data_IF_429744401823
#
_entry.id   IF_429744401823
#
_cell.length_a   1.000
_cell.length_b   1.000
_cell.length_c   1.000
_cell.angle_alpha   90.00
_cell.angle_beta   90.00
_cell.angle_gamma   90.00
#
_symmetry.space_group_name_H-M   'P 1'
#
loop_
_entity.id
_entity.type
_entity.pdbx_description
1 polymer ?
#
# COMPACT_ATOMS: atom_id res chain seq x y z
N UNK A 1 -26.58 -8.39 10.31
CA UNK A 1 -24.92 -9.51 10.19
C UNK A 1 -24.05 -9.62 11.09
N UNK A 2 -23.71 -11.45 11.50
CA UNK A 2 -23.02 -10.90 12.53
C UNK A 2 -21.44 -10.09 12.07
N UNK A 3 -21.40 -9.13 12.98
CA UNK A 3 -20.13 -8.69 12.97
C UNK A 3 -18.55 -9.35 12.97
N UNK A 4 -17.81 -8.99 12.27
CA UNK A 4 -16.50 -9.72 11.86
C UNK A 4 -15.41 -9.03 12.69
N UNK A 5 -14.68 -10.23 13.50
CA UNK A 5 -13.84 -10.13 14.84
C UNK A 5 -12.35 -9.83 13.59
N UNK A 6 -11.67 -8.76 14.14
CA UNK A 6 -10.57 -7.72 13.78
C UNK A 6 -9.66 -8.54 14.89
N UNK A 7 -8.55 -8.65 14.32
CA UNK A 7 -7.14 -8.83 14.86
C UNK A 7 -6.51 -7.44 14.58
N UNK A 8 -6.08 -6.31 14.89
CA UNK A 8 -4.20 -5.31 14.32
C UNK A 8 -3.53 -5.50 15.16
N UNK A 9 -2.22 -5.74 14.47
CA UNK A 9 -1.10 -5.95 14.69
C UNK A 9 -0.18 -4.30 14.61
N UNK A 10 0.74 -4.12 15.42
CA UNK A 10 1.50 -2.84 15.50
C UNK A 10 0.27 -1.61 16.07
N UNK A 11 -0.62 -2.39 17.10
CA UNK A 11 -1.46 -1.28 17.30
C UNK A 11 -0.94 0.36 17.78
N UNK A 12 -0.16 0.22 18.05
CA UNK A 12 0.69 1.60 18.85
C UNK A 12 1.61 2.60 17.42
N UNK A 13 1.35 2.04 16.14
CA UNK A 13 2.19 2.39 15.42
C UNK A 13 0.76 3.47 14.32
N UNK A 14 1.30 4.70 13.48
CA UNK A 14 0.81 5.40 13.30
C UNK A 14 -0.59 4.75 12.22
N UNK A 15 -0.27 3.67 11.25
CA UNK A 15 -1.33 3.29 11.19
C UNK A 15 -1.98 2.03 11.83
N UNK A 16 -1.56 1.69 12.77
CA UNK A 16 -2.35 0.70 13.95
C UNK A 16 -3.46 1.46 14.34
N UNK A 17 -3.15 2.59 14.77
CA UNK A 17 -3.97 3.92 15.36
C UNK A 17 -5.19 4.16 14.59
N UNK A 18 -4.55 4.57 13.55
CA UNK A 18 -5.74 4.64 12.59
C UNK A 18 -6.76 3.92 12.48
N UNK A 19 -6.27 2.33 11.90
CA UNK A 19 -7.10 1.20 12.19
C UNK A 19 -8.33 0.69 13.04
N UNK A 20 -7.30 1.11 14.35
CA UNK A 20 -8.65 0.96 15.41
C UNK A 20 -9.47 2.30 16.05
N UNK A 21 -9.01 3.18 15.66
CA UNK A 21 -10.19 4.20 15.41
C UNK A 21 -10.74 4.00 14.56
N UNK A 22 -10.61 3.48 13.07
CA UNK A 22 -11.90 3.80 12.15
C UNK A 22 -12.64 1.98 12.43
N UNK A 23 -11.94 0.71 13.02
CA UNK A 23 -12.70 -0.18 13.53
C UNK A 23 -13.92 -0.13 14.91
N UNK A 24 -13.61 1.16 15.75
CA UNK A 24 -14.67 1.24 16.58
C UNK A 24 -15.94 1.93 15.75
N UNK A 25 -15.80 3.00 14.70
CA UNK A 25 -16.77 3.28 14.19
C UNK A 25 -17.32 2.43 13.09
N UNK A 26 -16.86 1.66 12.96
CA UNK A 26 -17.83 0.44 12.19
C UNK A 26 -18.44 -0.15 12.44
N UNK A 27 -19.97 -0.49 11.95
CA UNK A 27 -21.23 -1.69 12.54
C UNK A 27 -20.91 -2.95 12.62
N UNK A 28 -20.05 -2.96 11.01
CA UNK A 28 -19.85 -4.22 10.69
C UNK A 28 -18.24 -5.18 11.36
N UNK A 29 -17.61 -4.57 12.07
CA UNK A 29 -16.51 -4.87 12.37
C UNK A 29 -16.30 -4.77 13.95
N UNK A 30 -15.78 -5.81 14.74
CA UNK A 30 -15.39 -5.77 16.18
C UNK A 30 -13.98 -5.81 16.27
N UNK A 31 -13.53 -5.12 17.20
CA UNK A 31 -12.00 -5.12 17.51
C UNK A 31 -11.95 -6.44 18.60
N UNK A 32 -11.53 -7.62 18.50
CA UNK A 32 -10.98 -8.30 19.52
C UNK A 32 -9.89 -8.84 19.93
N UNK A 33 -8.74 -8.46 19.21
CA UNK A 33 -7.19 -8.62 19.41
C UNK A 33 -6.56 -7.25 19.06
N UNK A 34 -5.87 -6.65 20.11
CA UNK A 34 -4.43 -6.22 19.51
C UNK A 34 -2.74 -6.56 19.74
N UNK A 35 -2.15 -6.11 19.03
CA UNK A 35 -1.17 -6.94 19.11
C UNK A 35 0.40 -5.58 19.07
N UNK A 36 1.24 -5.80 19.87
CA UNK A 36 2.61 -5.15 19.15
C UNK A 36 3.80 -6.39 19.45
N UNK A 37 5.54 -5.17 18.98
CA UNK A 37 6.24 -5.70 19.21
C UNK A 37 6.82 -6.19 21.08
N UNK A 38 6.42 -5.37 21.73
CA UNK A 38 6.77 -5.69 23.34
C UNK A 38 5.21 -5.52 24.01
N UNK A 39 5.59 -5.91 25.39
CA UNK A 39 4.49 -5.92 26.38
C UNK A 39 4.43 -4.51 26.85
N UNK A 40 3.19 -4.17 26.72
CA UNK A 40 2.53 -2.66 27.33
C UNK A 40 1.38 -2.72 28.25
N UNK A 41 1.25 -2.10 29.30
CA UNK A 41 0.15 -2.06 30.03
C UNK A 41 -0.60 -1.03 29.70
N UNK A 42 -0.68 -0.38 28.91
CA UNK A 42 -1.51 0.81 28.99
C UNK A 42 -2.77 0.31 27.68
N UNK A 43 -4.27 0.17 28.13
CA UNK A 43 -5.12 -0.18 26.84
C UNK A 43 -5.34 -0.08 25.75
N UNK A 44 -5.11 0.02 24.34
CA UNK A 44 -5.79 0.76 23.32
C UNK A 44 -7.21 -0.28 22.87
N UNK A 45 -8.06 0.79 22.91
CA UNK A 45 -9.40 0.41 22.38
C UNK A 45 -10.01 -0.45 23.78
N UNK A 46 -9.62 -0.28 24.88
CA UNK A 46 -10.20 -1.27 26.01
C UNK A 46 -9.57 -2.54 25.82
N UNK A 47 -8.46 -2.90 24.87
CA UNK A 47 -7.64 -3.88 24.46
C UNK A 47 -6.27 -4.08 25.53
N UNK A 48 -6.01 -4.85 25.95
CA UNK A 48 -4.66 -4.78 26.19
C UNK A 48 -3.81 -5.41 25.49
N UNK A 49 -2.72 -4.80 24.71
CA UNK A 49 -1.59 -5.03 23.72
C UNK A 49 -1.06 -6.28 23.90
N UNK A 50 -1.23 -7.18 23.33
CA UNK A 50 -0.07 -8.17 23.69
C UNK A 50 1.06 -9.04 22.75
N UNK A 51 1.81 -9.64 22.61
CA UNK A 51 2.76 -10.56 21.91
C UNK A 51 1.80 -11.21 20.94
N UNK A 52 2.61 -11.27 19.13
CA UNK A 52 1.88 -11.65 18.25
C UNK A 52 1.84 -13.56 18.98
N UNK A 53 0.93 -14.34 18.84
CA UNK A 53 0.07 -15.67 19.67
C UNK A 53 -0.55 -16.22 19.14
N UNK A 54 -1.02 -17.42 19.23
CA UNK A 54 -2.17 -18.32 18.59
C UNK A 54 -3.03 -18.17 19.68
N UNK A 55 -3.22 -17.57 20.67
CA UNK A 55 -4.38 -17.30 21.85
C UNK A 55 -4.44 -15.79 21.30
N UNK A 56 -3.67 -15.05 21.02
CA UNK A 56 -4.07 -13.54 20.54
C UNK A 56 -4.61 -13.80 19.03
N UNK A 57 -4.90 -14.27 18.52
CA UNK A 57 -5.47 -14.31 16.58
C UNK A 57 -6.70 -15.37 16.47
N UNK A 58 -6.45 -16.36 17.84
CA UNK A 58 -7.94 -17.60 17.67
C UNK A 58 -8.69 -17.07 17.89
N UNK A 59 -9.37 -16.21 18.38
CA UNK A 59 -10.49 -15.37 18.41
C UNK A 59 -11.35 -14.17 17.19
N UNK A 60 -9.81 -14.13 16.45
CA UNK A 60 -10.23 -13.01 15.19
C UNK A 60 -10.87 -13.91 13.64
N UNK A 61 -11.05 -13.04 13.58
CA UNK A 61 -11.91 -13.61 11.94
C UNK A 61 -10.78 -13.39 10.40
N UNK A 62 -10.05 -12.23 10.71
CA UNK A 62 -9.18 -11.31 10.15
C UNK A 62 -8.11 -10.83 10.82
N UNK A 63 -7.30 -10.62 10.13
CA UNK A 63 -6.32 -9.98 10.86
C UNK A 63 -5.27 -8.82 9.72
N UNK A 64 -5.72 -7.72 10.18
CA UNK A 64 -4.76 -6.73 9.50
C UNK A 64 -3.14 -6.27 9.87
N UNK A 65 -2.33 -5.90 9.10
CA UNK A 65 -0.76 -6.00 9.67
C UNK A 65 -0.21 -4.77 8.24
N UNK A 66 0.26 -4.36 9.20
CA UNK A 66 0.61 -2.62 8.97
C UNK A 66 1.50 -2.46 9.72
N UNK A 67 2.80 -3.80 9.86
CA UNK A 67 3.88 -3.68 10.65
C UNK A 67 5.42 -3.63 9.84
N UNK A 68 6.22 -4.64 9.75
CA UNK A 68 7.52 -4.27 8.88
C UNK A 68 7.52 -5.63 8.61
N UNK A 69 8.31 -6.19 7.70
CA UNK A 69 8.51 -7.20 7.13
C UNK A 69 8.53 -8.77 8.11
N UNK A 70 9.90 -8.89 9.09
CA UNK A 70 9.94 -9.87 9.86
C UNK A 70 8.39 -10.10 11.03
N UNK A 71 7.93 -9.26 11.32
CA UNK A 71 6.69 -9.26 11.89
C UNK A 71 5.84 -9.87 11.34
N UNK A 72 5.25 -9.61 9.75
CA UNK A 72 4.40 -10.05 9.04
C UNK A 72 4.68 -11.40 8.74
N UNK A 73 5.88 -11.71 8.82
CA UNK A 73 6.31 -13.45 8.07
C UNK A 73 5.89 -14.16 9.77
N UNK A 74 5.52 -13.65 11.03
CA UNK A 74 5.33 -14.31 12.14
C UNK A 74 4.21 -14.13 11.97
N UNK A 75 3.29 -13.43 11.78
CA UNK A 75 1.78 -13.63 11.91
C UNK A 75 1.32 -14.46 11.04
N UNK A 76 1.79 -14.45 9.54
CA UNK A 76 1.75 -15.54 8.71
C UNK A 76 1.86 -16.85 9.48
N UNK A 77 2.77 -16.94 10.05
CA UNK A 77 3.04 -18.32 10.25
C UNK A 77 1.77 -18.69 11.33
N UNK A 78 1.58 -17.69 12.16
CA UNK A 78 0.88 -18.10 13.23
C UNK A 78 -0.98 -18.31 12.79
N UNK A 79 -0.91 -17.31 11.84
CA UNK A 79 -2.31 -17.71 11.20
C UNK A 79 -2.63 -18.70 9.86
N UNK A 80 -1.30 -19.01 9.55
CA UNK A 80 -1.39 -19.99 8.80
C UNK A 80 -1.82 -21.40 9.43
N UNK A 81 -1.55 -21.65 11.26
CA UNK A 81 -1.87 -22.76 12.05
C UNK A 81 -3.90 -22.40 12.27
N UNK A 82 -3.72 -21.29 12.69
CA UNK A 82 -5.21 -21.32 12.44
C UNK A 82 -5.96 -20.74 11.57
N UNK A 83 -5.63 -20.77 10.41
CA UNK A 83 -6.51 -21.13 9.19
C UNK A 83 -7.27 -19.38 9.04
N UNK A 84 -6.27 -18.39 9.30
CA UNK A 84 -7.15 -16.93 9.73
C UNK A 84 -6.88 -15.93 8.38
N UNK A 85 -7.61 -15.61 7.90
CA UNK A 85 -7.26 -14.12 6.71
C UNK A 85 -6.48 -12.98 7.23
N UNK A 86 -5.57 -12.40 6.16
CA UNK A 86 -4.67 -11.48 6.27
C UNK A 86 -4.73 -10.52 5.42
N UNK A 87 -5.08 -9.33 6.07
CA UNK A 87 -4.45 -8.15 4.98
C UNK A 87 -3.47 -7.71 5.56
N UNK A 88 -2.51 -7.58 4.41
CA UNK A 88 -1.25 -6.81 4.87
C UNK A 88 -0.85 -5.62 3.77
N UNK A 89 -0.79 -4.47 4.64
CA UNK A 89 -0.66 -3.41 4.47
C UNK A 89 0.90 -3.19 4.60
N UNK A 90 1.97 -3.81 5.12
CA UNK A 90 3.54 -4.23 5.23
C UNK A 90 4.03 -3.48 4.00
N UNK A 91 5.31 -3.18 3.27
CA UNK A 91 5.86 -2.83 2.91
C UNK A 91 7.27 -3.14 2.75
N UNK A 92 8.32 -2.98 1.92
CA UNK A 92 9.91 -3.37 2.13
C UNK A 92 10.32 -4.80 1.95
N UNK A 93 9.19 -5.55 1.53
CA UNK A 93 9.78 -7.11 1.65
C UNK A 93 11.12 -7.64 0.39
N UNK A 94 11.76 -8.18 0.35
CA UNK A 94 12.78 -8.64 0.15
C UNK A 94 12.12 -9.54 -1.60
N UNK A 95 12.51 -10.24 -2.41
CA UNK A 95 12.29 -11.04 -3.16
C UNK A 95 11.78 -12.62 -2.87
N UNK A 96 12.93 -12.76 -1.47
CA UNK A 96 13.10 -13.96 -0.40
C UNK A 96 11.25 -13.88 0.11
N UNK A 97 11.16 -13.35 0.74
CA UNK A 97 10.14 -12.63 1.68
C UNK A 97 8.71 -12.65 1.27
N UNK A 98 8.75 -12.50 -0.17
CA UNK A 98 7.62 -12.23 -0.93
C UNK A 98 7.14 -13.24 -1.97
N UNK A 99 8.05 -14.75 -1.82
CA UNK A 99 7.89 -15.57 -2.29
C UNK A 99 7.14 -16.36 -1.02
N UNK A 100 7.67 -16.38 0.21
CA UNK A 100 7.27 -16.81 1.28
C UNK A 100 5.84 -15.96 1.62
N UNK A 101 5.16 -15.23 1.54
CA UNK A 101 4.19 -15.08 1.20
C UNK A 101 3.03 -15.34 0.22
N UNK A 102 3.81 -15.75 -0.68
CA UNK A 102 3.05 -16.70 -1.98
C UNK A 102 3.05 -17.93 -1.24
N UNK A 103 3.49 -18.71 -0.89
CA UNK A 103 3.46 -19.92 -0.35
C UNK A 103 2.78 -19.75 0.83
N UNK A 104 2.34 -19.09 1.87
CA UNK A 104 1.56 -19.34 2.85
C UNK A 104 -0.29 -18.45 2.19
N UNK A 105 -0.44 -17.86 1.06
CA UNK A 105 -1.43 -17.56 0.12
C UNK A 105 -2.23 -18.71 -0.71
N UNK A 106 -1.36 -19.91 -0.50
CA UNK A 106 -2.06 -21.44 -0.87
C UNK A 106 -2.69 -22.12 0.22
N UNK A 107 -2.43 -21.60 1.37
CA UNK A 107 -2.81 -22.06 2.57
C UNK A 107 -4.18 -21.54 3.39
N UNK A 108 -3.69 -20.00 3.36
CA UNK A 108 -5.19 -18.80 3.89
C UNK A 108 -5.22 -17.98 2.81
N UNK A 109 -6.17 -17.18 2.90
CA UNK A 109 -6.54 -15.95 2.24
C UNK A 109 -5.26 -14.85 2.37
N UNK A 110 -5.00 -14.41 1.40
CA UNK A 110 -4.05 -13.10 1.77
C UNK A 110 -4.63 -12.27 0.67
N UNK A 111 -4.99 -10.68 1.39
CA UNK A 111 -4.92 -9.72 0.63
C UNK A 111 -3.36 -8.99 0.87
N UNK A 112 -2.97 -8.63 -0.35
CA UNK A 112 -1.56 -7.72 -0.10
C UNK A 112 -1.73 -6.46 -0.68
N UNK A 113 -1.63 -5.33 -0.69
CA UNK A 113 -1.10 -3.92 -1.18
C UNK A 113 -0.39 -3.05 -0.85
N UNK A 114 0.75 -2.38 -1.53
CA UNK A 114 1.16 -1.46 -0.94
C UNK A 114 1.04 -0.14 -0.86
N UNK A 115 -0.30 -0.07 -1.32
CA UNK A 115 -1.09 1.01 -0.46
C UNK A 115 -2.57 0.60 -0.99
N UNK A 116 -3.42 0.84 0.80
CA UNK A 116 -4.88 0.48 0.74
C UNK A 116 -5.83 1.76 0.00
N UNK A 117 -5.62 2.78 -0.70
CA UNK A 117 -6.32 4.25 -0.94
C UNK A 117 -7.16 3.19 -2.08
N UNK A 118 -8.53 3.10 -2.00
CA UNK A 118 -9.01 2.89 -3.21
C UNK A 118 -8.96 3.58 -4.63
N UNK A 119 -9.54 5.24 -4.28
CA UNK A 119 -9.04 5.85 -5.16
C UNK A 119 -8.01 5.91 -5.55
N UNK A 120 -6.33 5.30 -5.23
CA UNK A 120 -5.44 5.46 -6.03
C UNK A 120 -5.41 4.19 -6.56
N UNK A 121 -5.58 2.99 -6.52
CA UNK A 121 -6.06 1.53 -7.22
C UNK A 121 -6.60 1.88 -8.27
N UNK A 122 -7.73 2.49 -7.98
CA UNK A 122 -8.81 2.71 -9.27
C UNK A 122 -7.71 3.80 -10.29
N UNK A 123 -6.99 4.76 -10.03
CA UNK A 123 -6.25 5.92 -10.75
C UNK A 123 -5.14 4.81 -11.32
N UNK A 124 -4.82 3.86 -10.79
CA UNK A 124 -3.83 3.10 -11.71
C UNK A 124 -4.57 2.06 -12.75
N UNK A 125 -5.71 1.50 -12.46
CA UNK A 125 -6.31 1.14 -13.30
C UNK A 125 -6.92 1.92 -14.49
N UNK A 126 -7.13 2.74 -14.17
CA UNK A 126 -7.71 4.08 -15.37
C UNK A 126 -6.55 4.30 -16.26
N UNK A 127 -5.23 4.30 -15.25
CA UNK A 127 -3.77 4.62 -15.97
C UNK A 127 -3.60 3.76 -17.16
N UNK A 128 -3.96 2.51 -16.56
CA UNK A 128 -3.19 1.11 -17.41
C UNK A 128 -4.76 0.92 -18.62
N UNK A 129 -5.87 1.66 -18.42
CA UNK A 129 -6.92 1.44 -19.71
C UNK A 129 -6.35 2.33 -20.50
N UNK A 130 -6.22 3.76 -19.97
CA UNK A 130 -5.80 4.96 -20.75
C UNK A 130 -4.51 4.58 -21.74
N UNK A 131 -2.98 4.13 -21.01
CA UNK A 131 -2.00 3.77 -21.75
C UNK A 131 -2.45 3.08 -22.81
N UNK A 132 -3.02 1.53 -22.16
CA UNK A 132 -3.03 0.74 -23.54
C UNK A 132 -4.00 1.37 -24.49
N UNK A 133 -4.98 2.11 -24.09
CA UNK A 133 -5.66 2.87 -25.61
C UNK A 133 -5.14 3.77 -26.52
N UNK A 134 -4.30 4.70 -25.62
CA UNK A 134 -3.74 5.50 -26.51
C UNK A 134 -2.29 4.89 -27.32
N UNK A 135 -2.19 3.66 -27.07
CA UNK A 135 -0.87 3.26 -26.93
C UNK A 135 0.88 3.61 -27.10
N UNK A 136 1.28 3.86 -28.39
CA UNK A 136 2.48 4.07 -28.68
C UNK A 136 2.27 5.67 -29.15
N UNK A 137 1.36 6.39 -29.59
CA UNK A 137 1.21 7.43 -30.40
C UNK A 137 1.25 8.81 -29.09
N UNK A 138 0.94 8.46 -28.04
CA UNK A 138 1.30 9.12 -26.76
C UNK A 138 2.14 8.87 -25.62
N UNK A 139 2.99 9.67 -25.62
CA UNK A 139 3.64 10.28 -24.94
C UNK A 139 3.55 10.47 -23.38
N UNK A 140 4.10 9.70 -21.80
CA UNK A 140 3.41 10.05 -20.53
C UNK A 140 4.37 10.43 -19.64
N UNK A 141 3.55 11.53 -18.60
CA UNK A 141 4.61 11.43 -17.57
C UNK A 141 3.85 11.70 -16.29
N UNK A 142 4.73 11.44 -15.40
CA UNK A 142 3.71 11.07 -13.82
C UNK A 142 4.10 12.36 -12.81
N UNK A 143 3.44 13.28 -12.30
CA UNK A 143 3.15 13.93 -11.21
C UNK A 143 3.05 14.08 -10.07
N UNK A 144 3.42 14.46 -9.25
CA UNK A 144 3.27 14.44 -7.98
C UNK A 144 3.64 15.51 -7.02
N UNK A 145 2.77 15.86 -5.91
CA UNK A 145 2.68 16.83 -4.70
C UNK A 145 2.68 15.94 -3.54
N UNK A 146 3.74 16.50 -2.72
CA UNK A 146 3.64 15.95 -0.89
C UNK A 146 4.02 17.19 -0.26
N UNK A 147 4.02 16.91 1.10
CA UNK A 147 4.67 17.64 1.67
C UNK A 147 6.22 17.90 1.83
N UNK A 148 6.48 18.93 2.63
CA UNK A 148 8.09 19.34 2.30
C UNK A 148 8.97 18.07 3.04
N UNK A 149 8.60 17.33 3.88
CA UNK A 149 9.87 16.75 5.23
C UNK A 149 9.40 14.99 4.53
N UNK A 150 8.59 15.22 3.09
CA UNK A 150 8.69 13.42 2.20
C UNK A 150 10.42 13.34 1.63
N UNK A 151 10.63 12.35 2.02
CA UNK A 151 12.26 12.25 1.57
C UNK A 151 12.73 11.55 0.94
N UNK A 152 11.43 10.47 0.31
CA UNK A 152 11.38 9.66 -1.72
C UNK A 152 11.31 10.09 -2.19
N UNK A 153 11.90 10.39 -3.28
CA UNK A 153 10.88 10.82 -4.76
C UNK A 153 11.45 9.50 -5.71
N UNK A 154 10.92 9.37 -6.74
CA UNK A 154 8.78 9.88 -7.14
C UNK A 154 8.82 9.21 -5.81
N UNK A 155 7.17 9.17 -5.03
CA UNK A 155 6.51 8.39 -3.94
C UNK A 155 6.44 7.16 -4.89
N UNK A 156 5.70 5.88 -4.07
CA UNK A 156 5.43 4.94 -4.16
C UNK A 156 4.41 4.73 -4.99
N UNK A 157 3.32 5.78 -4.83
CA UNK A 157 2.47 5.76 -5.69
C UNK A 157 2.68 6.31 -7.09
N UNK A 158 3.66 7.56 -6.88
CA UNK A 158 4.09 7.51 -8.35
C UNK A 158 4.45 6.56 -9.36
N UNK A 159 5.26 5.72 -8.83
CA UNK A 159 6.15 4.17 -8.96
C UNK A 159 5.06 3.59 -9.64
N UNK A 160 3.84 3.17 -8.90
CA UNK A 160 2.66 2.51 -9.05
C UNK A 160 2.07 2.94 -10.41
N UNK A 161 1.46 4.73 -10.53
CA UNK A 161 1.24 5.06 -11.77
C UNK A 161 1.75 4.75 -13.02
N UNK A 162 3.30 4.70 -12.85
CA UNK A 162 4.70 4.73 -13.60
C UNK A 162 4.27 3.20 -14.66
N UNK A 163 4.13 2.02 -13.44
CA UNK A 163 3.91 0.58 -13.70
C UNK A 163 2.72 0.54 -13.91
N UNK A 164 1.70 1.05 -13.91
CA UNK A 164 0.33 0.64 -14.84
C UNK A 164 0.36 1.54 -16.34
N UNK A 165 1.21 2.50 -16.20
CA UNK A 165 2.03 2.55 -17.90
C UNK A 165 2.10 1.84 -18.66
N UNK A 166 3.06 1.25 -17.95
CA UNK A 166 4.21 -0.19 -18.40
C UNK A 166 3.49 -1.42 -18.64
N UNK A 167 2.55 -1.49 -18.34
CA UNK A 167 1.59 -2.88 -18.09
C UNK A 167 0.58 -2.16 -19.08
N UNK A 168 0.36 -0.86 -19.46
CA UNK A 168 -1.01 -0.82 -20.31
C UNK A 168 -0.18 -1.00 -21.77
N UNK A 169 1.23 -0.64 -22.00
CA UNK A 169 2.11 -0.27 -23.15
C UNK A 169 2.61 -2.00 -23.27
N UNK A 170 2.14 -2.79 -22.44
CA UNK A 170 2.80 -4.14 -22.55
C UNK A 170 4.61 -4.25 -22.80
N UNK A 171 4.94 -3.37 -22.04
CA UNK A 171 6.60 -3.48 -21.41
C UNK A 171 7.15 -3.31 -20.38
N UNK A 172 7.97 -3.37 -20.38
CA UNK A 172 9.06 -3.45 -19.19
C UNK A 172 9.07 -2.47 -18.12
N UNK A 173 8.65 -2.17 -16.87
CA UNK A 173 8.71 -0.77 -16.19
C UNK A 173 9.63 -0.50 -16.25
N UNK A 174 11.14 -1.06 -16.20
CA UNK A 174 12.66 -0.42 -15.94
C UNK A 174 13.10 -0.02 -17.10
N UNK A 175 12.31 -0.81 -18.02
CA UNK A 175 13.28 -0.25 -19.68
C UNK A 175 12.52 0.94 -19.86
N UNK A 176 10.94 1.24 -19.35
CA UNK A 176 10.42 2.53 -19.61
C UNK A 176 10.73 3.73 -18.41
N UNK A 177 11.22 3.51 -17.26
CA UNK A 177 12.19 4.49 -16.59
C UNK A 177 12.52 5.39 -17.32
N UNK A 178 11.80 6.56 -16.97
CA UNK A 178 12.88 7.84 -17.26
C UNK A 178 13.79 9.12 -16.54
N UNK A 179 14.00 10.23 -16.52
CA UNK A 179 14.56 11.21 -15.47
C UNK A 179 13.58 11.57 -14.14
N UNK A 180 14.01 11.57 -13.25
CA UNK A 180 13.23 12.28 -12.45
C UNK A 180 13.80 13.41 -11.51
N UNK A 181 12.67 14.48 -11.35
CA UNK A 181 12.48 15.52 -11.25
C UNK A 181 12.29 15.90 -10.14
N UNK A 182 12.62 16.83 -9.44
CA UNK A 182 12.75 17.37 -7.78
C UNK A 182 12.43 18.77 -8.13
N UNK A 183 11.55 19.10 -7.07
CA UNK A 183 10.67 20.80 -7.22
C UNK A 183 10.70 21.61 -8.36
N UNK A 184 10.49 20.97 -9.86
CA UNK A 184 10.70 21.57 -10.75
C UNK A 184 9.29 21.98 -11.19
N UNK A 185 9.31 23.29 -11.75
CA UNK A 185 7.91 23.87 -12.23
C UNK A 185 7.11 23.23 -13.56
N UNK A 186 8.06 23.11 -14.73
CA UNK A 186 8.04 21.98 -15.53
C UNK A 186 8.64 21.08 -16.01
N UNK A 187 8.05 20.10 -16.65
CA UNK A 187 9.48 19.07 -17.20
C UNK A 187 8.59 18.24 -18.13
N UNK A 188 9.57 17.76 -19.54
CA UNK A 188 9.29 17.54 -20.59
C UNK A 188 8.59 16.22 -20.38
N UNK A 189 8.04 15.93 -21.82
CA UNK A 189 7.35 14.61 -21.78
C UNK A 189 8.75 13.66 -22.44
N UNK A 190 8.75 12.46 -23.01
CA UNK A 190 9.75 11.64 -23.79
C UNK A 190 9.46 10.31 -23.83
N UNK A 191 10.23 9.57 -24.49
CA UNK A 191 10.38 7.90 -24.91
C UNK A 191 9.80 7.30 -23.93
N UNK A 192 10.80 7.87 -22.60
CA UNK A 192 10.55 6.99 -21.19
C UNK A 192 9.61 8.20 -20.30
N UNK A 193 8.94 7.14 -19.35
CA UNK A 193 8.38 8.01 -18.69
C UNK A 193 8.81 8.81 -17.80
N UNK A 194 9.21 10.43 -17.42
CA UNK A 194 9.28 11.23 -16.82
C UNK A 194 8.49 11.49 -15.51
N UNK A 195 9.21 11.47 -14.27
CA UNK A 195 8.35 12.03 -13.42
C UNK A 195 9.08 13.31 -12.45
N UNK A 196 7.60 13.78 -12.06
CA UNK A 196 8.38 15.42 -11.38
C UNK A 196 7.88 15.39 -10.05
N UNK A 197 8.41 15.43 -8.80
CA UNK A 197 7.82 15.73 -7.79
C UNK A 197 8.35 16.80 -6.86
N UNK A 198 6.78 17.20 -6.43
CA UNK A 198 6.95 18.51 -5.86
C UNK A 198 6.84 18.26 -3.78
N UNK A 199 7.37 18.98 -3.76
CA UNK A 199 7.69 18.69 -2.51
C UNK A 199 7.19 20.79 -1.71
N UNK A 200 6.27 20.80 -0.56
CA UNK A 200 5.53 22.28 -0.72
C UNK A 200 4.39 21.57 0.45
N UNK A 201 4.23 22.77 1.53
CA UNK A 201 3.88 22.72 2.61
C UNK A 201 3.49 21.39 3.42
N UNK A 202 1.95 21.08 3.92
CA UNK A 202 1.84 20.01 4.68
C UNK A 202 0.28 18.78 3.40
N UNK A 203 0.91 19.27 2.22
CA UNK A 203 0.04 18.29 1.14
C UNK A 203 0.35 16.90 1.97
N UNK A 204 -0.53 16.09 1.97
CA UNK A 204 -0.73 14.89 2.27
C UNK A 204 -0.15 13.70 1.00
N UNK A 205 -0.26 14.17 -0.28
CA UNK A 205 -0.28 13.77 -1.73
C UNK A 205 -1.34 14.00 -2.47
N UNK A 206 -0.82 14.85 -3.72
CA UNK A 206 -1.58 14.55 -4.86
C UNK A 206 -0.86 13.74 -6.15
N UNK A 207 -1.62 13.65 -7.25
CA UNK A 207 -0.57 12.72 -7.87
C UNK A 207 -1.68 12.99 -9.70
N UNK A 208 -1.04 12.65 -10.29
CA UNK A 208 -1.33 13.15 -11.79
C UNK A 208 -0.54 12.45 -12.75
N UNK A 209 -1.44 11.83 -13.69
CA UNK A 209 -0.82 11.39 -15.15
C UNK A 209 -0.87 11.99 -16.26
N UNK A 210 -0.41 12.23 -17.25
CA UNK A 210 -0.29 13.01 -18.10
C UNK A 210 -0.44 12.07 -19.04
N UNK A 211 -0.67 12.40 -20.18
CA UNK A 211 -0.30 11.55 -21.43
C UNK A 211 -0.37 12.45 -22.75
N UNK A 212 0.02 12.89 -23.79
CA UNK A 212 0.13 13.96 -24.69
C UNK A 212 0.50 13.46 -26.46
N UNK A 213 0.29 13.55 -27.18
CA UNK A 213 0.44 13.20 -28.66
C UNK A 213 1.19 14.67 -29.26
N UNK A 214 1.50 15.38 -28.25
CA UNK A 214 1.96 16.73 -29.22
C UNK A 214 0.67 17.69 -29.50
N UNK A 215 -0.51 17.26 -30.06
CA UNK A 215 -1.53 17.68 -30.09
C UNK A 215 -2.98 18.10 -29.32
N UNK A 216 -2.93 17.15 -28.37
CA UNK A 216 -4.02 17.04 -27.09
C UNK A 216 -3.04 16.30 -26.30
N UNK A 217 -3.64 16.45 -24.73
CA UNK A 217 -3.22 16.05 -23.58
C UNK A 217 -4.64 15.58 -22.28
#
# INVERSE_FOLDING_TARGET
MKKINLAITGCLGRMGQQLVKSSKNSKNFKLVSVTENRIINKKVSDLKPQLNSESAFKNANIIIDFTVPKCTLEVLKIASKLKKRVVIGTTGFSKKEERLIKKYSKRIPILKAGNMSLGINLLVYLTEIASKSLGNNFLSKVFEVHHKHKKDHPSGTALMLGKGIAIGKKKDFYKLLGKKYLNKKTFPYSKKINFNSIRKGEITGSHKVLFSSGKET
#
